data_IF_211437842200
#
_entry.id   IF_211437842200
#
_cell.length_a   1.000
_cell.length_b   1.000
_cell.length_c   1.000
_cell.angle_alpha   90.00
_cell.angle_beta   90.00
_cell.angle_gamma   90.00
#
_symmetry.space_group_name_H-M   'P 1'
#
loop_
_entity.id
_entity.type
_entity.pdbx_description
1 polymer ?
#
# COMPACT_ATOMS: atom_id res chain seq x y z
N UNK A 1 -64.99 -7.93 19.71
CA UNK A 1 -63.71 -8.66 19.66
C UNK A 1 -63.30 -7.96 18.59
N UNK A 2 -63.61 -8.23 17.12
CA UNK A 2 -62.97 -7.83 15.92
C UNK A 2 -62.38 -6.41 15.95
N UNK A 3 -62.89 -5.40 16.27
CA UNK A 3 -63.06 -3.79 16.43
C UNK A 3 -61.73 -3.49 17.12
N UNK A 4 -61.20 -4.51 18.31
CA UNK A 4 -60.16 -3.98 19.19
C UNK A 4 -59.24 -5.21 17.96
N UNK A 5 -59.09 -5.93 18.39
CA UNK A 5 -58.07 -6.57 16.95
C UNK A 5 -57.84 -5.27 15.94
N UNK A 6 -58.62 -4.84 15.03
CA UNK A 6 -58.32 -4.07 14.03
C UNK A 6 -57.22 -2.70 14.92
N UNK A 7 -58.06 -1.99 16.07
CA UNK A 7 -56.96 -1.19 16.54
C UNK A 7 -55.74 -1.26 16.99
N UNK A 8 -55.68 -2.55 17.79
CA UNK A 8 -54.02 -3.07 18.17
C UNK A 8 -53.40 -3.46 16.62
N UNK A 9 -54.26 -4.03 16.06
CA UNK A 9 -52.95 -4.37 14.93
C UNK A 9 -52.18 -2.64 14.28
N UNK A 10 -53.41 -1.22 14.18
CA UNK A 10 -52.89 -0.57 13.31
C UNK A 10 -52.25 0.11 14.31
N UNK A 11 -52.33 0.11 15.46
CA UNK A 11 -51.15 0.64 16.15
C UNK A 11 -50.03 -0.07 16.35
N UNK A 12 -49.10 -1.17 15.89
CA UNK A 12 -48.69 -2.06 15.73
C UNK A 12 -47.65 -1.87 14.47
N UNK A 13 -48.17 -1.47 13.17
CA UNK A 13 -48.08 -0.98 12.07
C UNK A 13 -47.73 0.48 12.15
N UNK A 14 -48.56 1.33 12.85
CA UNK A 14 -47.74 3.01 13.10
C UNK A 14 -46.38 3.06 14.29
N UNK A 15 -46.26 1.74 14.76
CA UNK A 15 -45.05 2.31 15.27
C UNK A 15 -43.70 1.56 14.53
N UNK A 16 -43.80 1.00 13.29
CA UNK A 16 -42.60 0.78 12.37
C UNK A 16 -41.58 1.59 11.90
N UNK A 17 -41.89 2.55 11.95
CA UNK A 17 -41.51 3.48 11.14
C UNK A 17 -40.10 4.89 11.72
N UNK A 18 -39.42 4.29 12.30
CA UNK A 18 -38.10 5.06 12.59
C UNK A 18 -37.21 4.55 12.33
N UNK A 19 -36.51 4.91 11.08
CA UNK A 19 -35.62 3.96 10.91
C UNK A 19 -34.54 4.88 10.97
N UNK A 20 -33.71 4.78 12.01
CA UNK A 20 -32.56 6.17 12.05
C UNK A 20 -31.11 5.37 11.25
N UNK A 21 -31.15 6.37 10.24
CA UNK A 21 -30.46 6.08 9.06
C UNK A 21 -28.98 6.88 10.28
N UNK A 22 -28.17 5.43 10.45
CA UNK A 22 -26.62 5.83 11.00
C UNK A 22 -26.07 7.07 9.94
N UNK A 23 -25.34 7.62 10.54
CA UNK A 23 -24.61 9.21 9.77
C UNK A 23 -23.95 8.01 8.96
N UNK A 24 -23.54 7.92 7.49
CA UNK A 24 -22.42 7.47 6.84
C UNK A 24 -20.59 7.74 7.55
N UNK A 25 -20.40 6.71 7.98
CA UNK A 25 -18.59 6.88 8.17
C UNK A 25 -17.86 7.74 7.20
N UNK A 26 -17.76 9.12 7.75
CA UNK A 26 -17.11 10.02 6.64
C UNK A 26 -15.78 9.59 6.57
N UNK A 27 -15.28 8.87 5.18
CA UNK A 27 -13.78 8.57 4.78
C UNK A 27 -12.56 10.02 5.36
N UNK A 28 -11.30 9.79 6.42
CA UNK A 28 -11.21 10.02 6.49
C UNK A 28 -9.83 11.67 5.67
N UNK A 29 -10.14 12.63 5.35
CA UNK A 29 -9.69 13.49 4.52
C UNK A 29 -7.74 13.25 4.78
N UNK A 30 -7.23 12.89 3.34
CA UNK A 30 -6.07 12.99 3.38
C UNK A 30 -4.89 14.02 4.09
N UNK A 31 -5.62 15.65 4.06
CA UNK A 31 -5.17 16.63 4.61
C UNK A 31 -5.44 16.55 6.08
N UNK A 32 -5.78 15.67 6.96
CA UNK A 32 -6.38 15.68 8.13
C UNK A 32 -5.38 14.68 8.92
N UNK A 33 -4.48 14.10 8.20
CA UNK A 33 -3.87 12.63 8.69
C UNK A 33 -2.51 13.13 8.49
N UNK A 34 -2.16 13.55 9.64
CA UNK A 34 -0.35 14.09 9.54
C UNK A 34 0.48 12.41 10.05
N UNK A 35 1.45 12.72 9.35
CA UNK A 35 2.75 11.65 9.35
C UNK A 35 3.91 12.70 9.64
N UNK A 36 4.54 11.81 11.03
CA UNK A 36 5.65 12.42 11.67
C UNK A 36 6.92 11.39 10.50
N UNK A 37 7.94 12.53 9.76
CA UNK A 37 8.84 12.62 9.04
C UNK A 37 10.63 13.07 9.67
N UNK A 38 11.13 12.04 9.82
CA UNK A 38 12.11 12.35 9.62
C UNK A 38 13.33 12.23 11.52
N UNK A 39 13.89 12.10 11.63
CA UNK A 39 14.53 12.57 13.18
C UNK A 39 14.29 13.91 13.55
N UNK A 40 13.48 15.17 12.91
CA UNK A 40 13.04 16.62 13.82
C UNK A 40 11.96 16.64 14.22
N UNK A 41 10.73 15.60 13.83
CA UNK A 41 9.54 15.06 13.82
C UNK A 41 8.66 16.56 13.51
N UNK A 42 9.12 16.63 12.92
CA UNK A 42 8.43 17.24 11.54
C UNK A 42 6.99 16.34 11.34
N UNK A 43 5.84 17.17 10.74
CA UNK A 43 4.39 16.27 10.71
C UNK A 43 4.41 16.91 8.82
N UNK A 44 3.76 15.97 7.85
CA UNK A 44 3.18 16.53 7.06
C UNK A 44 1.56 15.33 6.87
N UNK A 45 1.14 15.77 5.89
CA UNK A 45 -0.26 15.09 5.54
C UNK A 45 0.25 14.54 5.01
N UNK A 46 -0.56 13.35 4.28
CA UNK A 46 -0.90 12.72 3.34
C UNK A 46 -0.97 13.17 2.31
N UNK A 47 -1.69 14.25 1.99
CA UNK A 47 -1.67 14.94 1.01
C UNK A 47 -0.61 15.54 0.47
N UNK A 48 0.27 16.19 1.32
CA UNK A 48 1.55 16.79 1.04
C UNK A 48 2.36 15.87 0.57
N UNK A 49 2.72 14.72 1.42
CA UNK A 49 3.53 13.56 0.84
C UNK A 49 3.30 13.04 -0.41
N UNK A 50 1.99 13.21 -0.55
CA UNK A 50 1.80 12.37 -2.48
C UNK A 50 2.40 13.57 -3.31
N UNK A 51 2.81 14.89 -3.23
CA UNK A 51 2.86 16.13 -4.06
C UNK A 51 4.23 16.36 -3.80
N UNK A 52 5.00 16.41 -2.44
CA UNK A 52 5.89 16.79 -2.56
C UNK A 52 7.01 16.36 -3.64
N UNK A 53 8.32 17.17 -3.43
CA UNK A 53 9.25 16.92 -4.33
C UNK A 53 10.54 16.01 -3.42
N UNK A 54 11.24 15.25 -3.92
CA UNK A 54 12.42 14.48 -2.88
C UNK A 54 13.59 15.04 -2.74
N UNK A 55 13.60 16.98 -2.91
CA UNK A 55 14.84 17.91 -2.67
C UNK A 55 13.91 18.22 -1.39
N UNK A 56 12.42 18.50 -1.12
CA UNK A 56 11.78 18.85 -0.34
C UNK A 56 11.70 17.78 1.28
N UNK A 57 11.35 17.12 0.49
CA UNK A 57 11.12 15.27 1.56
C UNK A 57 12.70 15.44 2.04
N UNK A 58 13.61 15.48 1.67
CA UNK A 58 15.29 15.39 2.24
C UNK A 58 15.42 16.66 2.73
N UNK A 59 14.73 17.66 2.83
CA UNK A 59 15.49 19.12 3.48
C UNK A 59 14.04 18.62 4.74
N UNK A 60 13.28 18.06 5.22
CA UNK A 60 12.33 17.97 6.16
C UNK A 60 12.59 16.82 6.73
N UNK A 61 12.63 15.95 6.10
CA UNK A 61 13.21 14.21 6.72
C UNK A 61 14.65 14.71 7.53
N UNK A 62 15.58 15.67 7.07
CA UNK A 62 17.10 15.58 7.40
C UNK A 62 18.16 14.58 6.83
N UNK A 63 17.47 13.59 5.89
CA UNK A 63 18.09 12.56 5.40
C UNK A 63 18.20 12.87 3.75
N UNK A 64 19.59 12.64 3.54
CA UNK A 64 19.98 12.52 1.87
C UNK A 64 19.36 10.98 1.41
N UNK A 65 18.51 11.03 0.51
CA UNK A 65 18.39 10.19 -0.07
C UNK A 65 19.22 9.56 -1.38
N UNK A 66 19.81 8.17 -1.18
CA UNK A 66 20.05 7.63 -2.42
C UNK A 66 19.34 7.04 -3.71
N UNK A 67 19.92 6.81 -4.79
CA UNK A 67 19.31 6.28 -6.04
C UNK A 67 17.73 5.53 -5.61
N UNK A 68 18.16 4.85 -4.90
CA UNK A 68 17.12 3.63 -4.57
C UNK A 68 15.99 3.99 -4.08
N UNK A 69 16.43 4.74 -2.86
CA UNK A 69 16.29 5.68 -1.79
C UNK A 69 14.62 6.33 -2.91
N UNK A 70 15.96 7.28 -3.42
CA UNK A 70 14.70 8.10 -4.72
C UNK A 70 13.70 7.29 -5.16
N UNK A 71 13.99 6.48 -5.61
CA UNK A 71 12.99 5.39 -6.42
C UNK A 71 11.79 4.48 -5.65
N UNK A 72 12.10 4.24 -4.33
CA UNK A 72 11.32 3.45 -3.53
C UNK A 72 10.44 4.55 -3.08
N UNK A 73 10.87 5.93 -2.81
CA UNK A 73 10.22 7.08 -2.64
C UNK A 73 9.15 7.47 -3.43
N UNK A 74 9.09 7.51 -4.52
CA UNK A 74 8.76 7.43 -6.29
C UNK A 74 7.69 6.75 -6.05
N UNK A 75 7.88 5.65 -5.78
CA UNK A 75 6.95 4.29 -6.01
C UNK A 75 5.67 4.87 -5.04
N UNK A 76 6.21 4.97 -3.87
CA UNK A 76 5.35 5.31 -2.40
C UNK A 76 4.44 6.31 -2.62
N UNK A 77 5.11 7.39 -3.10
CA UNK A 77 4.29 8.42 -3.71
C UNK A 77 3.48 8.02 -4.47
N UNK A 78 3.75 7.51 -5.44
CA UNK A 78 2.30 7.17 -6.97
C UNK A 78 1.33 6.36 -5.89
N UNK A 79 1.25 5.05 -5.07
CA UNK A 79 1.09 4.19 -4.42
C UNK A 79 0.16 5.02 -3.37
N UNK A 80 0.48 6.08 -2.55
CA UNK A 80 -0.53 6.90 -1.96
C UNK A 80 -1.26 7.72 -2.47
N UNK A 81 -0.64 8.58 -3.84
CA UNK A 81 -1.59 9.23 -4.72
C UNK A 81 -2.88 8.35 -5.10
N UNK A 82 -2.77 7.16 -5.95
CA UNK A 82 -3.19 6.28 -5.69
C UNK A 82 -4.46 6.03 -5.09
N UNK A 83 -4.19 5.87 -3.54
CA UNK A 83 -5.34 5.78 -2.69
C UNK A 83 -6.20 7.26 -2.36
N UNK A 84 -5.63 8.19 -2.63
CA UNK A 84 -6.44 9.12 -2.18
C UNK A 84 -7.31 9.79 -3.43
N UNK A 85 -8.83 10.07 -3.39
CA UNK A 85 -9.71 10.00 -4.01
C UNK A 85 -9.56 11.78 -4.45
N UNK A 86 -10.38 11.93 -5.49
CA UNK A 86 -10.27 13.27 -6.55
C UNK A 86 -10.92 13.79 -5.36
N UNK A 87 -11.67 13.80 -4.64
CA UNK A 87 -12.56 14.42 -3.15
C UNK A 87 -11.28 14.66 -2.11
N UNK A 88 -10.38 14.39 -1.76
CA UNK A 88 -8.94 14.36 -1.37
C UNK A 88 -9.60 13.19 0.48
N UNK A 89 -10.86 12.53 -0.12
CA UNK A 89 -11.07 11.26 0.84
C UNK A 89 -9.68 10.01 1.00
N UNK A 90 -9.61 9.20 1.91
CA UNK A 90 -8.34 8.43 1.64
C UNK A 90 -9.40 6.74 1.66
N UNK A 91 -8.95 6.15 0.45
CA UNK A 91 -9.51 4.96 0.90
C UNK A 91 -8.71 4.13 1.74
N UNK A 92 -9.39 3.78 3.12
CA UNK A 92 -9.23 3.23 4.36
C UNK A 92 -8.24 1.62 3.64
N UNK A 93 -9.52 1.21 2.91
CA UNK A 93 -9.12 -0.32 2.54
C UNK A 93 -8.09 -0.14 1.35
N UNK A 94 -7.91 0.67 0.47
CA UNK A 94 -6.43 0.88 -0.35
C UNK A 94 -5.53 0.99 0.72
N UNK A 95 -5.78 1.86 1.10
CA UNK A 95 -4.62 2.61 2.44
C UNK A 95 -4.08 1.20 2.88
N UNK A 96 -4.76 0.35 3.71
CA UNK A 96 -4.35 -1.02 4.64
C UNK A 96 -3.41 -1.80 3.92
N UNK A 97 -4.40 -2.45 2.09
CA UNK A 97 -3.28 -2.94 1.14
C UNK A 97 -1.96 -2.60 1.15
N UNK A 98 -1.67 -1.02 0.82
CA UNK A 98 -0.60 -0.84 0.53
C UNK A 98 0.12 -0.49 2.00
N UNK A 99 -0.09 -0.96 2.62
CA UNK A 99 0.39 -1.04 4.34
C UNK A 99 1.02 -2.51 4.40
N UNK A 100 -0.40 -3.14 4.21
CA UNK A 100 0.45 -4.73 4.55
C UNK A 100 1.04 -5.14 3.20
N UNK A 101 1.44 -4.60 1.99
CA UNK A 101 2.31 -4.49 1.03
C UNK A 101 3.73 -4.08 1.27
N UNK A 102 3.44 -2.81 2.50
CA UNK A 102 5.28 -2.76 2.69
C UNK A 102 5.86 -3.27 3.71
N UNK A 103 4.58 -4.07 4.82
CA UNK A 103 5.27 -5.10 5.53
C UNK A 103 6.16 -6.37 5.23
N UNK A 104 6.69 -6.21 4.26
CA UNK A 104 7.98 -6.86 3.44
C UNK A 104 7.65 -7.97 3.40
N UNK A 105 5.86 -8.80 3.28
CA UNK A 105 5.44 -10.12 2.73
C UNK A 105 5.36 -10.06 1.24
N UNK A 106 5.01 -8.83 0.61
CA UNK A 106 4.80 -9.10 -0.91
C UNK A 106 5.32 -8.09 -1.83
N UNK A 107 6.52 -7.26 -1.69
CA UNK A 107 6.81 -6.24 -2.19
C UNK A 107 8.47 -6.88 -3.24
N UNK A 108 8.71 -5.97 -3.57
CA UNK A 108 9.74 -6.17 -4.82
C UNK A 108 11.02 -6.72 -3.88
N UNK A 109 11.70 -7.90 -3.81
CA UNK A 109 13.04 -8.47 -3.43
C UNK A 109 13.92 -8.69 -3.78
N UNK A 110 15.02 -7.14 -3.82
CA UNK A 110 15.99 -6.99 -4.58
C UNK A 110 17.20 -7.79 -4.43
N UNK A 111 17.19 -8.57 -3.25
CA UNK A 111 18.22 -9.34 -3.29
C UNK A 111 17.82 -10.61 -3.55
N UNK A 112 16.50 -11.31 -3.59
CA UNK A 112 15.85 -12.27 -4.77
C UNK A 112 16.47 -12.20 -5.97
N UNK A 113 15.90 -10.90 -6.57
CA UNK A 113 16.16 -10.69 -7.91
C UNK A 113 17.64 -10.44 -8.43
N UNK A 114 18.57 -9.98 -7.43
CA UNK A 114 19.85 -9.94 -7.92
C UNK A 114 20.34 -11.12 -7.89
N UNK A 115 20.35 -12.34 -6.69
CA UNK A 115 20.64 -13.79 -6.87
C UNK A 115 20.36 -14.28 -7.95
N UNK A 116 18.85 -14.66 -8.66
CA UNK A 116 18.66 -14.92 -9.70
C UNK A 116 19.47 -14.48 -11.33
N UNK A 117 19.33 -12.71 -11.53
CA UNK A 117 20.20 -11.69 -12.14
C UNK A 117 21.39 -12.30 -12.42
N UNK A 118 22.72 -11.80 -11.21
CA UNK A 118 23.64 -12.13 -11.49
C UNK A 118 24.28 -13.18 -11.12
N UNK A 119 23.85 -14.35 -10.54
CA UNK A 119 24.13 -15.56 -10.16
C UNK A 119 23.79 -16.72 -10.95
N UNK A 120 22.26 -16.65 -11.94
CA UNK A 120 21.61 -17.12 -12.83
C UNK A 120 21.15 -18.53 -11.56
N UNK A 121 21.20 -19.43 -12.21
CA UNK A 121 20.69 -20.90 -11.68
C UNK A 121 21.27 -21.02 -10.26
N UNK A 122 22.48 -20.96 -10.01
CA UNK A 122 22.83 -20.87 -8.71
C UNK A 122 22.55 -20.05 -8.05
N UNK A 123 22.21 -18.66 -7.91
CA UNK A 123 21.68 -17.50 -7.00
C UNK A 123 20.24 -18.47 -6.91
N UNK A 124 19.49 -18.76 -8.09
CA UNK A 124 18.31 -19.54 -7.45
C UNK A 124 18.31 -21.06 -6.30
N UNK A 125 19.40 -21.63 -6.51
CA UNK A 125 19.66 -22.52 -5.60
C UNK A 125 19.86 -22.10 -4.38
N UNK A 126 20.60 -20.82 -3.71
CA UNK A 126 20.91 -20.81 -3.06
C UNK A 126 19.29 -19.54 -2.26
N UNK A 127 18.67 -19.22 -3.41
CA UNK A 127 17.45 -18.97 -2.78
C UNK A 127 16.09 -19.81 -2.28
N UNK A 128 16.49 -20.86 -2.65
CA UNK A 128 15.77 -21.74 -1.95
C UNK A 128 16.26 -22.34 -0.65
N UNK A 129 17.56 -22.61 -0.56
CA UNK A 129 18.31 -22.70 0.59
C UNK A 129 17.96 -21.88 1.68
N UNK A 130 17.72 -20.76 2.17
CA UNK A 130 17.43 -20.01 3.02
C UNK A 130 15.76 -19.95 3.08
N UNK A 131 15.86 -20.20 4.52
CA UNK A 131 14.77 -20.46 5.00
C UNK A 131 14.09 -19.99 5.61
N UNK A 132 13.41 -18.38 5.78
CA UNK A 132 12.80 -17.47 5.95
C UNK A 132 11.16 -17.12 5.55
N UNK A 133 10.93 -15.97 6.39
CA UNK A 133 9.67 -15.93 6.08
C UNK A 133 9.43 -15.11 4.55
N UNK A 134 10.38 -14.63 4.73
CA UNK A 134 10.51 -14.51 3.17
C UNK A 134 10.81 -14.68 1.87
N UNK A 135 11.30 -16.71 2.42
CA UNK A 135 11.30 -17.48 1.23
C UNK A 135 10.73 -17.42 -0.49
N UNK A 136 9.71 -17.44 -0.11
CA UNK A 136 8.56 -17.66 -0.93
C UNK A 136 8.45 -16.49 -2.06
N UNK A 137 8.82 -15.11 -1.38
CA UNK A 137 9.18 -13.80 -2.19
C UNK A 137 10.51 -13.64 -2.54
N UNK A 138 11.63 -14.01 -2.24
CA UNK A 138 12.71 -14.20 -2.46
C UNK A 138 13.06 -14.91 -3.99
N UNK A 139 12.36 -16.53 -3.55
CA UNK A 139 12.65 -17.79 -4.87
C UNK A 139 11.07 -16.87 -5.74
N UNK A 140 10.73 -16.21 -6.08
CA UNK A 140 9.89 -15.29 -6.91
C UNK A 140 10.50 -14.69 -7.70
N UNK A 141 11.31 -13.60 -6.40
CA UNK A 141 12.17 -12.83 -7.81
C UNK A 141 13.23 -12.80 -8.40
N UNK A 142 13.86 -14.51 -7.30
CA UNK A 142 15.15 -15.19 -7.93
C UNK A 142 15.03 -15.48 -9.91
N UNK A 143 13.30 -15.95 -9.81
CA UNK A 143 13.24 -16.52 -10.85
C UNK A 143 13.17 -15.72 -11.55
N UNK A 144 12.62 -14.13 -11.43
CA UNK A 144 12.11 -12.66 -12.52
C UNK A 144 13.63 -12.68 -12.83
N UNK A 145 14.74 -12.33 -11.82
CA UNK A 145 15.96 -12.07 -11.95
C UNK A 145 16.64 -13.14 -13.15
N UNK A 146 16.76 -14.27 -13.04
CA UNK A 146 17.05 -15.26 -14.09
C UNK A 146 16.35 -15.07 -15.23
N UNK A 147 15.32 -15.08 -15.46
CA UNK A 147 14.69 -14.97 -16.72
C UNK A 147 15.10 -13.05 -17.40
N UNK A 148 14.64 -12.17 -16.69
CA UNK A 148 15.29 -10.85 -17.27
C UNK A 148 17.01 -10.92 -17.80
N UNK A 149 17.74 -12.01 -16.91
CA UNK A 149 19.28 -11.86 -17.45
C UNK A 149 18.86 -12.61 -18.40
N UNK A 150 17.94 -14.00 -19.27
CA UNK A 150 18.06 -14.55 -20.63
C UNK A 150 18.08 -13.46 -21.59
N UNK A 151 16.45 -12.83 -21.04
CA UNK A 151 16.22 -12.09 -22.34
C UNK A 151 17.22 -10.72 -22.87
N UNK A 152 17.83 -10.47 -21.66
CA UNK A 152 19.17 -9.20 -21.84
C UNK A 152 20.60 -10.06 -22.55
N UNK A 153 20.68 -11.26 -22.35
CA UNK A 153 21.41 -11.72 -23.23
C UNK A 153 21.10 -11.75 -24.25
N UNK A 154 19.99 -12.68 -24.42
CA UNK A 154 19.69 -12.85 -25.99
C UNK A 154 19.36 -11.56 -26.84
N UNK A 155 19.41 -10.54 -26.06
CA UNK A 155 19.43 -9.36 -26.66
C UNK A 155 20.51 -8.78 -27.06
N UNK A 156 21.77 -9.20 -26.39
CA UNK A 156 22.84 -8.62 -26.68
C UNK A 156 23.49 -9.79 -27.84
N UNK A 157 22.97 -10.39 -27.85
CA UNK A 157 24.00 -11.99 -28.81
C UNK A 157 23.24 -12.02 -30.23
N UNK A 158 21.77 -11.46 -30.28
CA UNK A 158 20.78 -11.41 -31.47
C UNK A 158 21.22 -9.73 -31.85
#
# INVERSE_FOLDING_TARGET
>A
MKKIILVLTAVLLAASTFATVAPAKKNPQASSIMLPVGKTGAKISLLDLSVISTKDFQQLTGNKMNLAERMSFKLAQRQLRGSINADGTVNSKKLANVVKKADGTSGFHVGGFALGFLLGLIGLLIAYLINDDKKKNRVKWAWIGVGVGLVLWLLLIL
#
